data_IF_576970240245
#
_entry.id   IF_576970240245
#
_cell.length_a   1.000
_cell.length_b   1.000
_cell.length_c   1.000
_cell.angle_alpha   90.00
_cell.angle_beta   90.00
_cell.angle_gamma   90.00
#
_symmetry.space_group_name_H-M   'P 1'
#
loop_
_entity.id
_entity.type
_entity.pdbx_description
1 polymer ?
#
# COMPACT_ATOMS: atom_id res chain seq x y z
N UNK A 1 18.68 -19.16 25.28
CA UNK A 1 18.67 -18.64 24.51
C UNK A 1 20.38 -18.38 23.13
N UNK A 2 19.84 -19.41 22.32
CA UNK A 2 21.03 -19.42 21.26
C UNK A 2 20.75 -17.69 20.65
N UNK A 3 21.55 -17.01 20.98
CA UNK A 3 22.07 -15.76 19.99
C UNK A 3 23.42 -15.53 19.14
N UNK A 4 22.86 -15.59 18.25
CA UNK A 4 23.59 -15.42 17.15
C UNK A 4 23.69 -13.69 16.59
N UNK A 5 25.12 -13.55 16.68
CA UNK A 5 25.38 -12.03 16.28
C UNK A 5 25.01 -11.20 15.50
N UNK A 6 24.38 -10.15 15.03
CA UNK A 6 24.07 -9.48 13.57
C UNK A 6 23.09 -10.21 13.33
N UNK A 7 22.04 -11.15 13.70
CA UNK A 7 21.01 -12.08 12.75
C UNK A 7 20.20 -11.78 13.77
N UNK A 8 19.02 -11.36 13.03
CA UNK A 8 17.62 -11.39 13.64
C UNK A 8 16.47 -12.46 13.42
N UNK A 9 15.59 -12.96 14.26
CA UNK A 9 14.73 -13.75 14.15
C UNK A 9 15.38 -15.30 13.21
N UNK A 10 16.36 -15.64 13.67
CA UNK A 10 17.63 -17.26 12.66
C UNK A 10 17.24 -18.65 14.18
N UNK A 11 16.19 -18.10 15.08
CA UNK A 11 16.10 -18.89 16.20
C UNK A 11 15.26 -20.68 15.56
N UNK A 12 15.55 -21.50 15.82
CA UNK A 12 14.73 -22.44 15.37
C UNK A 12 13.41 -22.76 15.59
N UNK A 13 12.61 -23.28 14.89
CA UNK A 13 11.32 -23.62 15.06
C UNK A 13 10.91 -24.16 15.92
N UNK A 14 10.18 -24.00 16.84
CA UNK A 14 9.26 -25.15 17.72
C UNK A 14 7.86 -25.11 17.63
N UNK A 15 7.26 -24.26 17.09
CA UNK A 15 6.11 -25.06 16.64
C UNK A 15 5.57 -23.64 15.55
N UNK A 16 4.61 -24.32 14.60
CA UNK A 16 4.24 -23.64 13.63
C UNK A 16 2.70 -23.98 13.18
N UNK A 17 2.29 -22.71 13.02
CA UNK A 17 0.57 -22.50 12.10
C UNK A 17 0.57 -21.74 10.79
N UNK A 18 -0.03 -22.19 9.98
CA UNK A 18 -0.18 -21.85 8.51
C UNK A 18 -1.67 -20.75 8.69
N UNK A 19 -1.73 -19.54 8.49
CA UNK A 19 -2.60 -19.26 8.34
C UNK A 19 -2.86 -18.33 6.98
N UNK A 20 -4.36 -19.12 6.43
CA UNK A 20 -4.31 -18.38 5.22
C UNK A 20 -5.15 -17.10 5.41
N UNK A 21 -4.50 -15.38 4.61
CA UNK A 21 -4.85 -14.43 4.79
C UNK A 21 -6.01 -14.11 3.89
N UNK A 22 -7.17 -13.56 4.37
CA UNK A 22 -8.27 -13.15 3.36
C UNK A 22 -8.10 -12.24 2.60
N UNK A 23 -8.57 -12.01 1.82
CA UNK A 23 -7.92 -11.09 0.59
C UNK A 23 -8.53 -9.80 0.71
N UNK A 24 -9.28 -9.45 1.73
CA UNK A 24 -9.97 -7.72 1.92
C UNK A 24 -9.17 -7.39 3.46
N UNK A 25 -8.30 -8.17 4.07
CA UNK A 25 -7.81 -8.20 5.73
C UNK A 25 -7.09 -7.13 5.07
N UNK A 26 -7.51 -6.00 6.51
CA UNK A 26 -6.08 -5.06 6.72
C UNK A 26 -5.13 -5.46 7.44
N UNK A 27 -4.00 -4.75 7.74
CA UNK A 27 -3.02 -5.08 8.49
C UNK A 27 -3.53 -5.23 10.01
N UNK A 28 -4.14 -4.59 10.45
CA UNK A 28 -4.82 -4.63 12.10
C UNK A 28 -5.91 -5.53 11.67
N UNK A 29 -6.86 -6.11 11.37
CA UNK A 29 -7.57 -6.86 11.20
C UNK A 29 -6.75 -8.16 11.28
N UNK A 30 -5.57 -8.55 10.25
CA UNK A 30 -4.35 -9.67 10.43
C UNK A 30 -3.68 -9.68 11.52
N UNK A 31 -3.20 -8.48 12.51
CA UNK A 31 -2.56 -8.29 13.58
C UNK A 31 -3.85 -8.78 14.85
N UNK A 32 -4.99 -8.33 14.86
CA UNK A 32 -5.63 -9.14 15.95
C UNK A 32 -5.73 -10.40 15.85
N UNK A 33 -6.32 -10.49 14.58
CA UNK A 33 -6.15 -12.65 14.38
C UNK A 33 -5.23 -13.17 14.77
N UNK A 34 -3.69 -12.70 14.41
CA UNK A 34 -2.47 -13.17 14.64
C UNK A 34 -2.17 -13.32 16.12
N UNK A 35 -2.42 -12.62 16.46
CA UNK A 35 -2.41 -12.11 17.96
C UNK A 35 -2.91 -13.02 18.95
N UNK A 36 -4.61 -13.62 18.69
CA UNK A 36 -4.98 -14.61 19.79
C UNK A 36 -4.67 -15.91 19.15
N UNK A 37 -4.06 -16.16 17.51
CA UNK A 37 -3.66 -17.37 17.74
C UNK A 37 -2.67 -18.01 17.87
N UNK A 38 -1.17 -16.50 18.15
CA UNK A 38 -0.39 -16.49 18.46
C UNK A 38 -0.40 -17.19 20.03
N UNK A 39 -0.93 -16.79 20.82
CA UNK A 39 -1.09 -16.38 22.19
C UNK A 39 -1.52 -18.25 22.80
N UNK A 40 -3.17 -18.71 21.45
CA UNK A 40 -3.14 -19.93 22.20
C UNK A 40 -1.70 -21.08 21.41
N UNK A 41 -1.27 -20.59 20.32
CA UNK A 41 0.15 -21.31 20.15
C UNK A 41 1.24 -21.59 20.99
N UNK A 42 1.37 -20.01 21.78
CA UNK A 42 2.39 -20.32 22.57
C UNK A 42 2.00 -21.33 24.00
N UNK A 43 0.72 -20.81 24.01
CA UNK A 43 0.26 -21.87 25.49
C UNK A 43 0.66 -23.34 25.17
N UNK A 44 0.20 -23.49 24.26
CA UNK A 44 0.22 -25.26 23.73
C UNK A 44 1.56 -25.85 23.30
N UNK A 45 2.97 -24.62 22.74
CA UNK A 45 4.32 -24.63 23.01
C UNK A 45 4.48 -24.80 24.14
N UNK A 46 4.43 -24.30 25.22
CA UNK A 46 4.95 -24.00 26.73
C UNK A 46 4.20 -25.50 27.40
N UNK A 47 3.14 -26.27 27.11
CA UNK A 47 2.51 -27.41 27.79
C UNK A 47 3.35 -28.38 27.59
N UNK A 48 4.31 -28.37 26.26
CA UNK A 48 4.89 -29.77 26.03
C UNK A 48 6.09 -29.19 25.85
N UNK A 49 6.55 -28.30 26.38
CA UNK A 49 7.83 -27.63 25.69
C UNK A 49 9.30 -28.55 25.28
N UNK A 50 9.64 -29.57 26.60
CA UNK A 50 10.67 -30.16 26.38
C UNK A 50 10.46 -31.12 24.59
N UNK A 51 9.47 -32.05 24.84
CA UNK A 51 9.32 -32.33 23.58
C UNK A 51 9.57 -31.40 22.18
N UNK A 52 8.82 -30.31 22.16
CA UNK A 52 9.00 -29.07 21.20
C UNK A 52 10.06 -29.29 20.78
N UNK A 53 11.23 -28.65 22.30
CA UNK A 53 12.67 -28.38 21.89
C UNK A 53 13.33 -29.48 21.38
N UNK A 54 13.09 -30.78 21.45
CA UNK A 54 13.73 -32.20 21.15
C UNK A 54 13.23 -31.89 19.47
N UNK A 55 11.92 -31.84 19.01
CA UNK A 55 11.67 -31.84 17.51
C UNK A 55 11.93 -30.62 17.03
N UNK A 56 12.67 -29.62 18.00
CA UNK A 56 12.55 -28.01 17.11
C UNK A 56 13.27 -28.76 15.32
N UNK A 57 13.12 -27.48 14.40
CA UNK A 57 13.88 -27.44 12.98
C UNK A 57 13.83 -26.27 12.82
N UNK A 58 15.19 -26.56 12.25
CA UNK A 58 16.00 -24.98 11.92
C UNK A 58 15.39 -24.24 10.90
N UNK A 59 15.28 -23.40 10.87
CA UNK A 59 15.01 -22.37 9.28
C UNK A 59 15.59 -22.41 8.11
N UNK A 60 14.77 -22.86 7.10
CA UNK A 60 15.54 -22.92 5.75
C UNK A 60 16.19 -21.67 5.39
N UNK A 61 17.43 -21.57 4.60
CA UNK A 61 17.91 -20.12 4.42
C UNK A 61 16.80 -19.74 3.24
N UNK A 62 16.49 -20.50 1.90
CA UNK A 62 15.82 -20.59 1.12
C UNK A 62 14.27 -19.94 1.68
N UNK A 63 14.21 -18.95 0.51
CA UNK A 63 12.68 -18.01 0.86
C UNK A 63 12.71 -17.14 2.34
N UNK A 64 14.12 -17.18 2.79
CA UNK A 64 14.32 -16.10 4.20
C UNK A 64 13.69 -14.88 3.57
N UNK A 65 12.89 -13.76 4.17
CA UNK A 65 12.76 -12.26 3.64
C UNK A 65 12.93 -11.88 4.81
N UNK A 66 13.49 -10.39 4.45
CA UNK A 66 12.98 -9.41 5.87
C UNK A 66 11.75 -8.67 5.57
N UNK A 67 11.06 -8.09 6.45
CA UNK A 67 9.90 -7.80 6.70
C UNK A 67 10.58 -5.81 7.07
N UNK A 68 11.00 -5.07 6.16
CA UNK A 68 11.20 -3.47 6.85
C UNK A 68 10.30 -2.82 7.10
N UNK A 69 11.13 -2.08 8.35
CA UNK A 69 10.04 -1.15 9.07
C UNK A 69 9.29 0.00 8.15
N UNK A 70 7.93 -0.15 8.18
CA UNK A 70 6.99 0.84 7.33
C UNK A 70 7.38 2.41 7.69
N UNK A 71 7.48 3.00 6.39
CA UNK A 71 8.02 3.95 6.46
C UNK A 71 6.72 5.33 5.68
N UNK A 72 7.03 6.34 5.73
CA UNK A 72 6.56 7.28 5.14
C UNK A 72 7.20 7.26 3.82
N UNK A 73 8.14 7.41 3.00
CA UNK A 73 8.01 7.12 1.37
C UNK A 73 7.48 5.93 0.81
N UNK A 74 7.17 4.76 1.66
CA UNK A 74 6.28 3.30 1.33
C UNK A 74 5.00 4.24 0.55
N UNK A 75 4.23 5.85 1.39
CA UNK A 75 3.28 5.68 1.15
C UNK A 75 3.27 6.46 -0.25
N UNK A 76 3.81 6.76 -1.27
CA UNK A 76 3.48 6.92 -2.45
C UNK A 76 2.96 5.95 -3.23
N UNK A 77 2.01 6.40 -3.69
CA UNK A 77 1.62 5.73 -5.56
C UNK A 77 2.50 5.73 -6.64
N UNK A 78 2.80 5.35 -7.36
CA UNK A 78 3.47 5.02 -8.21
C UNK A 78 2.61 5.02 -9.57
N UNK A 79 2.10 5.60 -9.79
CA UNK A 79 0.84 5.10 -10.81
C UNK A 79 1.15 4.76 -12.49
N UNK A 80 2.21 5.06 -12.90
CA UNK A 80 2.27 4.11 -13.71
C UNK A 80 3.23 2.24 -13.91
N UNK A 81 3.32 2.33 -13.11
CA UNK A 81 4.07 0.91 -12.22
C UNK A 81 3.35 0.31 -10.89
N UNK A 82 2.51 0.66 -10.49
CA UNK A 82 1.78 -0.24 -9.78
C UNK A 82 0.45 -0.35 -10.29
N UNK A 83 -0.45 -1.76 -10.43
CA UNK A 83 -1.38 -2.06 -10.32
C UNK A 83 -2.53 -2.01 -9.62
N UNK A 84 -4.02 -2.14 -10.19
CA UNK A 84 -5.07 -2.23 -8.94
C UNK A 84 -4.97 -2.74 -7.67
N UNK A 85 -4.39 -3.96 -7.93
CA UNK A 85 -4.09 -5.38 -6.75
C UNK A 85 -2.94 -4.38 -5.85
N UNK A 86 -1.88 -4.06 -6.57
CA UNK A 86 -0.79 -3.51 -5.50
C UNK A 86 -1.23 -2.41 -4.83
N UNK A 87 -1.86 -1.59 -6.02
CA UNK A 87 -2.24 -0.33 -4.27
C UNK A 87 -3.15 -0.75 -3.69
N UNK A 88 -3.92 -1.65 -3.92
CA UNK A 88 -5.30 -2.35 -2.30
C UNK A 88 -4.62 -3.00 -1.27
N UNK A 89 -3.79 -4.02 -2.06
CA UNK A 89 -2.44 -4.69 -0.44
C UNK A 89 -2.29 -3.33 -0.04
N UNK A 90 -1.17 -2.74 -1.00
CA UNK A 90 -0.25 -1.40 -0.03
C UNK A 90 -1.42 -0.67 0.52
N UNK A 91 -2.53 -0.35 0.26
CA UNK A 91 -3.37 0.65 1.67
C UNK A 91 -4.36 -0.11 2.68
N UNK A 92 -4.53 -1.63 2.15
CA UNK A 92 -4.69 -2.53 3.14
C UNK A 92 -3.43 -2.52 4.21
N UNK A 93 -2.84 -3.10 3.73
CA UNK A 93 -1.26 -2.97 4.66
C UNK A 93 -0.53 -1.80 5.60
N UNK A 94 -0.83 -0.14 4.95
CA UNK A 94 -0.48 0.61 5.62
C UNK A 94 -1.31 2.03 5.90
N UNK A 95 -2.20 1.86 5.32
CA UNK A 95 -3.12 3.20 5.32
C UNK A 95 -3.74 3.46 6.59
N UNK A 96 -4.21 2.43 7.76
CA UNK A 96 -3.97 2.60 8.79
C UNK A 96 -3.31 3.75 9.69
N UNK A 97 -2.12 3.36 9.21
CA UNK A 97 -0.91 4.44 10.08
C UNK A 97 -0.56 5.60 9.15
N UNK A 98 -0.52 5.56 7.92
CA UNK A 98 0.02 5.97 7.30
C UNK A 98 -0.37 6.19 5.60
N UNK A 99 -1.66 6.77 5.66
CA UNK A 99 -1.78 7.42 4.54
C UNK A 99 -1.44 6.97 2.85
N UNK A 100 -1.78 6.85 1.80
CA UNK A 100 -1.63 7.01 0.74
C UNK A 100 -1.03 8.05 0.22
N UNK A 101 -0.43 8.57 -0.69
CA UNK A 101 -0.02 10.00 -1.09
C UNK A 101 0.27 9.87 -2.72
N UNK A 102 -0.14 11.08 -3.05
CA UNK A 102 0.01 11.67 -4.69
C UNK A 102 0.51 12.89 -4.76
N UNK A 103 0.98 13.24 -5.90
CA UNK A 103 1.13 14.72 -6.26
C UNK A 103 0.11 15.52 -7.16
N UNK A 104 -0.32 16.48 -6.45
CA UNK A 104 -1.59 17.67 -7.32
C UNK A 104 -1.32 19.14 -7.57
N UNK A 105 -1.15 19.19 -8.61
CA UNK A 105 -0.43 20.66 -8.74
C UNK A 105 0.70 21.22 -7.72
N UNK A 106 1.81 20.48 -7.95
CA UNK A 106 2.88 20.49 -7.19
C UNK A 106 2.60 20.45 -5.53
N UNK A 107 1.90 20.01 -4.84
CA UNK A 107 1.30 19.69 -3.77
C UNK A 107 0.69 18.12 -3.06
N UNK A 108 1.26 17.81 -2.36
CA UNK A 108 1.17 16.61 -1.53
C UNK A 108 -0.43 16.13 -1.44
N UNK A 109 -0.94 15.25 -1.76
CA UNK A 109 -2.68 15.21 -0.95
C UNK A 109 -2.55 13.34 -0.67
N UNK A 110 -2.80 13.12 0.22
CA UNK A 110 -3.55 12.00 0.96
C UNK A 110 -4.66 11.65 0.50
N UNK A 111 -4.68 10.58 -0.03
CA UNK A 111 -5.75 9.56 -0.58
C UNK A 111 -6.57 8.64 0.69
N UNK A 112 -7.65 8.66 1.13
CA UNK A 112 -8.77 8.23 1.83
C UNK A 112 -9.29 7.66 1.57
N UNK A 113 -9.84 6.71 2.52
CA UNK A 113 -11.15 5.63 2.14
C UNK A 113 -11.24 4.85 1.33
N UNK A 114 -10.29 4.20 0.49
CA UNK A 114 -10.11 3.43 -0.75
C UNK A 114 -11.67 2.47 -0.73
N UNK A 115 -12.11 2.56 -2.28
CA UNK A 115 -13.18 1.70 -3.39
C UNK A 115 -12.85 0.98 -3.77
N UNK A 116 -11.85 0.81 -3.85
CA UNK A 116 -10.94 -0.82 -4.32
C UNK A 116 -10.99 -0.05 -5.91
N UNK A 117 -10.78 -1.10 -7.09
CA UNK A 117 -10.83 -1.34 -8.59
C UNK A 117 -12.35 -0.49 -8.52
N UNK A 118 -12.04 0.45 -9.79
CA UNK A 118 -13.77 0.90 -10.24
C UNK A 118 -13.34 0.41 -11.48
N UNK A 119 -14.86 -0.05 -12.47
CA UNK A 119 -15.02 0.48 -13.40
C UNK A 119 -15.64 1.17 -14.35
N UNK A 120 -14.70 1.60 -14.95
CA UNK A 120 -14.85 3.37 -15.73
C UNK A 120 -15.28 2.57 -17.51
N UNK A 121 -16.50 2.69 -17.74
CA UNK A 121 -17.13 2.66 -19.19
C UNK A 121 -16.78 4.25 -19.71
N UNK A 122 -15.33 4.06 -20.44
CA UNK A 122 -15.11 5.28 -20.83
C UNK A 122 -16.35 5.47 -22.97
N UNK A 123 -17.43 6.00 -22.22
CA UNK A 123 -18.48 6.18 -22.75
C UNK A 123 -17.72 7.92 -23.56
N UNK A 124 -16.71 7.89 -24.96
CA UNK A 124 -16.76 9.07 -25.32
C UNK A 124 -15.36 9.44 -25.64
N UNK A 125 -15.02 9.76 -26.88
CA UNK A 125 -13.72 10.34 -27.87
C UNK A 125 -12.12 10.01 -27.48
N UNK A 126 -11.56 8.97 -27.54
CA UNK A 126 -10.50 8.89 -28.31
C UNK A 126 -9.43 9.57 -27.65
N UNK A 127 -9.32 9.28 -26.26
CA UNK A 127 -8.22 9.35 -25.32
C UNK A 127 -8.18 8.21 -24.70
N UNK A 128 -7.08 7.55 -24.80
CA UNK A 128 -6.32 6.60 -24.11
C UNK A 128 -6.16 7.47 -22.54
N UNK A 129 -6.65 7.03 -21.35
CA UNK A 129 -6.31 7.56 -20.06
C UNK A 129 -5.03 6.95 -19.96
N UNK A 130 -4.32 8.03 -19.40
CA UNK A 130 -2.85 8.19 -19.12
C UNK A 130 -2.89 7.68 -17.52
N UNK A 131 -1.83 6.85 -16.72
CA UNK A 131 -1.68 6.75 -15.54
C UNK A 131 -1.59 8.21 -14.63
N UNK A 132 -2.44 8.15 -13.38
CA UNK A 132 -2.72 9.82 -12.86
C UNK A 132 -3.71 9.88 -13.60
N UNK A 133 -4.32 9.89 -14.74
CA UNK A 133 -6.17 10.83 -14.96
C UNK A 133 -6.80 9.92 -14.34
N UNK A 134 -7.92 11.26 -13.25
CA UNK A 134 -8.90 11.09 -12.82
C UNK A 134 -10.48 11.58 -13.94
N UNK A 135 -11.30 10.19 -13.31
CA UNK A 135 -12.72 10.39 -13.14
C UNK A 135 -13.46 10.54 -12.06
N UNK A 136 -14.29 11.51 -11.96
CA UNK A 136 -15.42 11.13 -10.72
C UNK A 136 -16.77 10.59 -10.93
N UNK A 137 -16.51 9.57 -10.45
CA UNK A 137 -18.15 8.48 -10.45
C UNK A 137 -19.39 9.25 -9.63
N UNK A 138 -20.14 9.68 -10.08
CA UNK A 138 -21.48 10.93 -9.45
C UNK A 138 -21.84 9.78 -8.63
N UNK A 139 -22.73 8.15 -9.29
CA UNK A 139 -23.40 7.53 -8.44
C UNK A 139 -22.78 6.95 -7.23
N UNK A 140 -21.34 6.37 -7.53
CA UNK A 140 -20.35 5.88 -6.00
C UNK A 140 -20.42 7.35 -5.54
N UNK A 141 -20.43 8.44 -5.41
CA UNK A 141 -19.33 9.19 -5.21
C UNK A 141 -17.96 9.23 -4.48
N UNK A 142 -17.26 8.82 -5.87
CA UNK A 142 -15.70 7.85 -5.88
C UNK A 142 -14.67 9.02 -6.94
N UNK A 143 -13.43 9.16 -6.70
CA UNK A 143 -12.54 9.74 -7.60
C UNK A 143 -11.66 8.71 -8.04
N UNK A 144 -12.17 8.27 -9.10
CA UNK A 144 -11.35 6.72 -9.65
C UNK A 144 -10.09 7.91 -10.56
N UNK A 145 -8.94 7.26 -10.09
CA UNK A 145 -7.44 7.45 -10.73
C UNK A 145 -7.21 6.09 -11.40
N UNK A 146 -6.82 6.25 -13.07
CA UNK A 146 -5.95 5.38 -13.90
C UNK A 146 -4.57 5.01 -13.18
N UNK A 147 -4.29 3.89 -13.07
CA UNK A 147 -2.77 3.28 -13.11
C UNK A 147 -2.61 2.57 -13.91
N UNK A 148 -1.37 1.60 -13.47
CA UNK A 148 -1.25 0.78 -14.66
C UNK A 148 -2.05 -0.05 -15.74
N UNK A 149 -2.75 -0.84 -14.45
CA UNK A 149 -3.52 -1.28 -15.36
C UNK A 149 -5.55 -1.61 -15.50
N UNK A 150 -5.71 -0.20 -15.13
CA UNK A 150 -6.95 0.04 -14.36
C UNK A 150 -7.52 1.15 -13.84
N UNK A 151 -8.17 0.96 -12.98
CA UNK A 151 -8.78 2.10 -12.44
C UNK A 151 -8.94 2.12 -11.04
N UNK A 152 -8.34 2.86 -10.11
CA UNK A 152 -8.96 2.57 -8.44
C UNK A 152 -9.28 4.30 -7.69
N UNK A 153 -10.70 3.87 -7.10
CA UNK A 153 -11.29 4.37 -6.24
C UNK A 153 -10.74 5.07 -4.87
N UNK A 154 -10.88 6.24 -4.58
CA UNK A 154 -10.73 6.89 -3.65
C UNK A 154 -12.37 7.98 -3.70
N UNK A 155 -12.71 7.67 -2.45
CA UNK A 155 -14.02 8.34 -1.67
C UNK A 155 -13.83 10.16 -1.25
N UNK A 156 -12.49 9.87 -0.61
CA UNK A 156 -11.92 10.95 -0.02
C UNK A 156 -10.87 11.74 0.09
N UNK A 157 -10.06 12.63 -0.22
CA UNK A 157 -9.06 13.26 -0.19
C UNK A 157 -8.90 14.27 0.68
N UNK A 158 -7.33 14.33 1.30
CA UNK A 158 -6.79 15.44 1.97
C UNK A 158 -5.82 16.06 1.30
N UNK A 159 -6.12 17.45 1.25
CA UNK A 159 -4.87 18.62 0.67
C UNK A 159 -4.71 19.41 1.76
N UNK A 160 -5.35 20.41 1.98
CA UNK A 160 -5.42 21.15 3.10
C UNK A 160 -6.76 20.82 3.73
N UNK A 161 -7.44 20.29 3.72
CA UNK A 161 -8.75 19.78 4.73
C UNK A 161 -9.19 18.81 3.67
N UNK A 162 -10.00 18.02 4.54
CA UNK A 162 -10.90 16.33 4.14
C UNK A 162 -12.01 17.17 3.27
N UNK A 163 -12.01 16.35 2.14
CA UNK A 163 -12.53 16.92 1.07
C UNK A 163 -13.19 15.30 0.90
N UNK A 164 -14.59 15.60 0.20
CA UNK A 164 -15.20 14.20 -0.36
C UNK A 164 -15.10 14.36 -1.68
N UNK A 165 -14.74 12.92 -2.45
CA UNK A 165 -14.78 13.08 -4.40
C UNK A 165 -15.51 14.26 -4.91
N UNK A 166 -16.82 14.44 -4.46
CA UNK A 166 -17.60 15.40 -5.19
C UNK A 166 -17.10 16.92 -4.88
N UNK A 167 -16.47 17.01 -3.54
CA UNK A 167 -15.90 18.50 -3.06
C UNK A 167 -14.45 18.90 -3.80
N UNK A 168 -14.07 18.07 -4.03
CA UNK A 168 -12.98 17.79 -5.06
C UNK A 168 -12.81 18.34 -6.33
N UNK A 169 -13.83 17.19 -6.69
CA UNK A 169 -14.55 17.55 -7.84
C UNK A 169 -15.06 18.74 -8.38
N UNK A 170 -15.92 19.19 -7.87
CA UNK A 170 -16.46 20.30 -7.67
C UNK A 170 -15.72 21.84 -7.55
N UNK A 171 -14.41 21.54 -6.44
CA UNK A 171 -13.47 22.90 -6.64
C UNK A 171 -12.49 22.60 -7.62
N UNK A 172 -12.00 21.50 -7.94
CA UNK A 172 -10.64 21.54 -8.55
C UNK A 172 -10.85 20.89 -9.77
N UNK A 173 -11.54 20.00 -10.06
CA UNK A 173 -11.87 19.26 -11.40
C UNK A 173 -13.16 20.01 -12.54
N UNK A 174 -14.17 20.27 -12.14
CA UNK A 174 -15.22 21.04 -12.79
C UNK A 174 -14.56 21.82 -13.52
N UNK A 175 -13.71 23.29 -12.84
CA UNK A 175 -13.49 24.32 -13.84
C UNK A 175 -13.01 23.60 -15.04
N UNK A 176 -11.56 22.87 -14.73
CA UNK A 176 -10.31 22.27 -16.03
C UNK A 176 -11.20 21.18 -16.84
N UNK A 177 -12.50 21.00 -16.56
CA UNK A 177 -12.87 20.35 -17.50
C UNK A 177 -14.06 21.00 -18.61
N UNK A 178 -14.45 22.50 -17.80
CA UNK A 178 -15.59 23.22 -18.86
C UNK A 178 -14.65 24.39 -19.17
N UNK A 179 -13.37 24.47 -19.60
CA UNK A 179 -12.60 25.35 -20.00
C UNK A 179 -12.26 24.42 -21.42
N UNK A 180 -13.02 24.30 -22.57
CA UNK A 180 -12.44 23.21 -23.36
C UNK A 180 -11.51 24.14 -24.64
N UNK A 181 -11.30 25.30 -24.37
CA UNK A 181 -10.90 25.65 -26.17
C UNK A 181 -8.89 25.53 -25.58
N UNK A 182 -9.10 25.08 -25.17
CA UNK A 182 -7.41 25.12 -25.32
C UNK A 182 -6.55 23.38 -25.02
N UNK A 183 -5.47 23.42 -25.25
CA UNK A 183 -4.61 21.92 -25.42
C UNK A 183 -4.72 21.73 -24.04
N UNK A 184 -4.80 19.98 -23.88
CA UNK A 184 -5.25 19.72 -23.19
C UNK A 184 -4.03 19.88 -21.48
N UNK A 185 -4.21 20.59 -20.79
CA UNK A 185 -3.22 21.51 -19.66
C UNK A 185 -3.02 19.94 -19.25
N UNK A 186 -1.63 19.59 -18.50
CA UNK A 186 -1.16 18.57 -17.56
C UNK A 186 -1.10 18.93 -16.51
N UNK A 187 -2.11 19.78 -16.22
CA UNK A 187 -2.88 20.44 -14.96
C UNK A 187 -3.70 19.23 -14.23
N UNK A 188 -4.03 18.47 -14.97
CA UNK A 188 -5.34 17.83 -14.25
C UNK A 188 -4.91 16.12 -13.97
N UNK A 189 -3.78 15.83 -13.72
CA UNK A 189 -2.96 14.20 -12.98
C UNK A 189 -2.63 14.45 -12.09
N UNK A 190 -2.86 13.38 -10.90
CA UNK A 190 -2.25 12.97 -9.89
C UNK A 190 -0.61 12.07 -11.07
N UNK A 191 0.26 13.01 -10.01
CA UNK A 191 1.53 12.68 -10.76
C UNK A 191 2.35 11.80 -9.59
N UNK A 192 3.11 10.51 -9.92
CA UNK A 192 4.15 9.85 -8.88
C UNK A 192 4.86 11.06 -8.35
N UNK A 193 5.52 10.73 -7.33
CA UNK A 193 6.53 11.35 -6.51
C UNK A 193 7.74 10.71 -7.04
N UNK A 194 8.58 10.42 -8.53
CA UNK A 194 10.09 9.86 -8.40
C UNK A 194 11.01 10.46 -7.75
N UNK A 195 10.76 11.82 -6.52
CA UNK A 195 12.25 12.05 -6.46
C UNK A 195 12.85 11.82 -5.30
N UNK A 196 11.50 11.14 -4.24
CA UNK A 196 11.89 10.50 -3.21
C UNK A 196 11.63 9.12 -2.91
N UNK A 197 11.54 8.63 -4.24
CA UNK A 197 11.91 6.86 -4.88
C UNK A 197 13.09 6.88 -4.80
N UNK A 198 14.02 7.40 -5.19
CA UNK A 198 16.02 7.27 -5.32
C UNK A 198 16.04 7.20 -4.10
N UNK A 199 15.81 7.77 -3.23
CA UNK A 199 15.92 8.06 -1.78
C UNK A 199 15.81 7.09 -1.11
N UNK A 200 15.07 6.52 -1.11
CA UNK A 200 14.44 5.33 -0.34
C UNK A 200 15.39 4.12 -1.10
N UNK A 201 15.38 3.78 -2.37
CA UNK A 201 16.30 2.71 -2.92
C UNK A 201 17.90 2.68 -2.57
N UNK A 202 18.46 4.11 -2.48
CA UNK A 202 19.31 4.18 -1.77
C UNK A 202 19.78 4.16 -0.07
N UNK A 203 18.61 4.25 0.40
CA UNK A 203 18.61 4.23 2.15
C UNK A 203 18.26 2.45 2.51
N UNK A 204 17.55 1.74 1.32
CA UNK A 204 17.66 0.40 1.34
C UNK A 204 19.18 -0.70 1.03
N UNK A 205 19.64 0.32 -0.13
CA UNK A 205 20.51 -0.17 -0.43
C UNK A 205 22.04 -0.29 0.68
N UNK A 206 21.82 0.65 0.87
CA UNK A 206 23.00 1.26 2.07
C UNK A 206 22.68 -0.40 3.28
N UNK A 207 20.99 -0.16 3.86
CA UNK A 207 21.25 -0.80 4.78
C UNK A 207 21.21 -2.61 4.17
N UNK A 208 20.95 -2.88 3.64
CA UNK A 208 21.33 -4.31 2.83
C UNK A 208 23.43 -4.22 2.79
N UNK A 209 24.12 -3.16 2.42
CA UNK A 209 25.20 -3.82 2.43
C UNK A 209 26.01 -3.41 3.95
N UNK A 210 25.44 -3.05 4.97
CA UNK A 210 25.76 -3.42 5.94
C UNK A 210 25.34 -4.38 6.83
N UNK A 211 24.76 -5.03 6.31
CA UNK A 211 24.14 -6.55 6.52
C UNK A 211 25.17 -8.06 6.26
N UNK A 212 26.22 -7.42 5.44
CA UNK A 212 26.62 -8.36 5.08
C UNK A 212 28.57 -8.38 5.65
N UNK A 213 28.65 -8.51 6.88
CA UNK A 213 29.77 -8.68 7.53
C UNK A 213 29.89 -8.70 8.75
#
# INVERSE_FOLDING_TARGET
>A
MQIRPKRFDVGPILHQEIYQVPDNFTADQLGATLATKGAQLLIDTLRTLPERITNRREQDEDGATLAPKISTSMSWIVWEEQTCVQIDCLFRAIASRIPLRTIWMGKTIKLLDFAGKCNISLSGRGRIPVPGSMSYQKESNTLAVCCKDGWVGFKVVMLKKRLSAADFYNGYLHQSFQNRYGPPKQECLFHSNRTELHSAGEENSLTQLHAVY
#
